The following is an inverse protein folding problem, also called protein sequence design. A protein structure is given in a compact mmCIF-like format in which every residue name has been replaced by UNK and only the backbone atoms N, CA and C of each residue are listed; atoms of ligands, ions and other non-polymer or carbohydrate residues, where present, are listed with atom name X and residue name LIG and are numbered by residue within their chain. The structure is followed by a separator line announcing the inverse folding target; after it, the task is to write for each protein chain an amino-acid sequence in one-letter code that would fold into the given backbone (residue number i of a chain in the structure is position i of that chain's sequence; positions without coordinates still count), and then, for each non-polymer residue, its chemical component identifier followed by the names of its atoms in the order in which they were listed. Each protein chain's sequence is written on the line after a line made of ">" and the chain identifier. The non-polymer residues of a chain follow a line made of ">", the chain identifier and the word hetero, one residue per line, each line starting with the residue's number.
data_IF_225431428449
#
_entry.id   IF_225431428449
#
_cell.length_a   1.000
_cell.length_b   1.000
_cell.length_c   1.000
_cell.angle_alpha   90.00
_cell.angle_beta   90.00
_cell.angle_gamma   90.00
#
_symmetry.space_group_name_H-M   'P 1'
#
loop_
_entity.id
_entity.type
_entity.pdbx_description
1 polymer ?
#
# COMPACT_ATOMS: atom_id res chain seq x y z
N UNK A 1 23.80 -11.67 0.57
CA UNK A 1 23.29 -12.26 -0.60
C UNK A 1 22.12 -12.95 -0.57
N UNK A 2 21.43 -12.79 -1.99
CA UNK A 2 20.34 -13.74 -2.59
C UNK A 2 19.74 -14.87 -1.79
N UNK A 3 20.88 -15.61 -1.92
CA UNK A 3 21.30 -16.92 -1.29
C UNK A 3 20.94 -16.92 0.29
N UNK A 4 22.17 -16.00 0.85
CA UNK A 4 22.08 -15.90 2.38
C UNK A 4 19.99 -15.27 2.95
N UNK A 5 19.12 -14.74 2.16
CA UNK A 5 18.28 -14.26 1.83
C UNK A 5 17.00 -15.07 1.93
N UNK A 6 17.01 -16.41 0.72
CA UNK A 6 16.53 -17.38 0.65
C UNK A 6 16.72 -18.36 1.96
N UNK A 7 17.29 -18.75 2.53
CA UNK A 7 18.09 -19.24 4.03
C UNK A 7 17.69 -18.75 5.09
N UNK A 8 16.82 -17.59 5.23
CA UNK A 8 15.93 -17.04 6.12
C UNK A 8 15.47 -18.07 6.98
N UNK A 9 15.10 -18.22 7.90
CA UNK A 9 13.70 -18.89 8.84
C UNK A 9 12.67 -17.79 9.49
N UNK A 10 12.29 -16.77 8.62
CA UNK A 10 11.32 -15.73 8.94
C UNK A 10 10.20 -16.34 7.89
N UNK A 11 10.67 -16.41 7.02
CA UNK A 11 9.63 -16.95 5.65
C UNK A 11 9.42 -18.71 5.30
N UNK A 12 8.45 -19.63 5.75
CA UNK A 12 8.92 -20.84 5.47
C UNK A 12 8.64 -20.98 4.05
N UNK A 13 8.16 -20.75 3.34
CA UNK A 13 7.83 -21.17 1.53
C UNK A 13 9.24 -20.64 1.05
N UNK A 14 9.54 -21.11 -0.05
CA UNK A 14 10.74 -20.17 -0.85
C UNK A 14 10.26 -19.07 -1.48
N UNK A 15 11.15 -18.00 -1.10
CA UNK A 15 10.72 -16.93 -1.52
C UNK A 15 11.29 -16.67 -3.21
N UNK A 16 10.31 -16.00 -4.23
CA UNK A 16 10.36 -15.79 -5.36
C UNK A 16 11.88 -14.67 -5.26
N UNK A 17 11.88 -14.79 -6.44
CA UNK A 17 12.87 -13.76 -7.22
C UNK A 17 12.05 -12.24 -6.75
N UNK A 18 12.97 -11.12 -6.85
CA UNK A 18 12.47 -9.77 -6.52
C UNK A 18 11.83 -9.30 -5.60
N UNK A 19 11.74 -10.58 -4.35
CA UNK A 19 11.27 -9.89 -3.25
C UNK A 19 12.66 -8.94 -2.29
N UNK A 20 12.22 -7.69 -2.32
CA UNK A 20 13.57 -7.18 -1.91
C UNK A 20 13.66 -6.92 -0.06
N UNK A 21 12.44 -7.34 0.28
CA UNK A 21 12.27 -7.84 1.84
C UNK A 21 11.50 -8.42 2.27
N UNK A 22 11.40 -8.96 3.76
CA UNK A 22 10.68 -9.73 4.47
C UNK A 22 10.30 -9.22 5.95
N UNK A 23 9.43 -9.00 6.06
CA UNK A 23 9.09 -8.74 8.02
C UNK A 23 8.16 -10.23 7.96
N UNK A 24 8.65 -10.36 9.54
CA UNK A 24 7.93 -11.77 9.80
C UNK A 24 6.36 -10.93 10.72
N UNK A 25 5.29 -11.28 10.48
CA UNK A 25 4.24 -10.91 10.80
C UNK A 25 3.90 -10.86 12.74
N UNK A 26 4.67 -11.97 13.47
CA UNK A 26 4.50 -11.71 14.84
C UNK A 26 5.73 -11.59 15.33
N UNK A 27 7.06 -11.78 15.22
CA UNK A 27 8.04 -10.86 16.09
C UNK A 27 8.73 -9.80 15.50
N UNK A 28 7.91 -9.12 14.63
CA UNK A 28 8.58 -8.13 13.53
C UNK A 28 10.10 -7.95 13.24
N UNK A 29 10.37 -9.31 13.09
CA UNK A 29 11.75 -9.68 12.53
C UNK A 29 11.93 -9.14 10.74
N UNK A 30 12.75 -7.97 10.58
CA UNK A 30 12.82 -7.86 9.14
C UNK A 30 13.85 -8.41 8.44
N UNK A 31 14.21 -9.00 7.46
CA UNK A 31 15.15 -9.38 6.59
C UNK A 31 15.07 -8.50 5.46
N UNK A 32 16.27 -8.10 4.95
CA UNK A 32 16.81 -7.03 3.43
C UNK A 32 17.92 -7.90 3.11
N UNK A 33 17.91 -8.43 2.00
CA UNK A 33 19.55 -8.08 1.10
C UNK A 33 19.51 -6.82 0.63
N UNK A 34 21.35 -7.25 0.79
CA UNK A 34 21.72 -5.88 0.30
C UNK A 34 22.03 -6.40 -1.33
N UNK A 35 21.94 -5.63 -2.33
CA UNK A 35 22.23 -5.80 -4.09
C UNK A 35 23.19 -5.16 -4.61
N UNK A 36 23.73 -4.00 -3.48
CA UNK A 36 25.01 -3.12 -3.80
C UNK A 36 24.51 -1.48 -4.14
N UNK A 37 23.21 -1.30 -4.23
CA UNK A 37 22.24 -0.46 -4.08
C UNK A 37 22.39 0.50 -2.93
N UNK A 38 22.73 1.51 -2.36
CA UNK A 38 22.35 2.13 -1.24
C UNK A 38 20.67 2.66 -1.22
N UNK A 39 20.49 3.19 -2.19
CA UNK A 39 19.53 4.19 -2.29
C UNK A 39 17.90 3.42 -2.77
N UNK A 40 18.23 2.02 -3.04
CA UNK A 40 17.09 0.93 -3.21
C UNK A 40 16.98 0.44 -1.88
N UNK A 41 18.27 -0.17 -0.91
CA UNK A 41 18.15 -0.43 0.05
C UNK A 41 17.50 0.15 0.81
N UNK A 42 17.56 1.71 1.40
CA UNK A 42 17.08 2.45 2.05
C UNK A 42 15.85 2.25 1.81
N UNK A 43 15.26 2.74 0.62
CA UNK A 43 14.11 2.08 0.51
C UNK A 43 13.21 1.15 1.15
N UNK A 44 13.78 -0.46 0.72
CA UNK A 44 13.15 -1.48 1.10
C UNK A 44 12.98 -1.22 2.64
N UNK A 45 14.24 -0.47 3.24
CA UNK A 45 14.63 -0.52 4.65
C UNK A 45 13.07 -0.30 5.49
N UNK A 46 12.97 1.31 4.90
CA UNK A 46 11.95 2.28 4.82
C UNK A 46 10.53 1.32 5.10
N UNK A 47 9.95 0.82 3.88
CA UNK A 47 8.90 -0.16 3.30
C UNK A 47 8.82 -1.32 4.29
N UNK A 48 9.95 -1.96 4.71
CA UNK A 48 9.33 -2.91 5.80
C UNK A 48 9.26 -2.94 6.87
N UNK A 49 9.90 -1.96 7.57
CA UNK A 49 9.25 -0.69 8.90
C UNK A 49 8.11 -0.39 8.70
N UNK A 50 7.82 -0.06 7.73
CA UNK A 50 5.90 0.23 7.77
C UNK A 50 5.35 -0.70 8.33
N UNK A 51 5.50 -1.78 7.08
CA UNK A 51 4.80 -3.33 7.99
C UNK A 51 4.76 -3.75 9.31
N UNK A 52 6.12 -3.35 10.31
CA UNK A 52 6.89 -4.00 10.96
C UNK A 52 5.46 -3.13 12.11
N UNK A 53 5.57 -1.77 11.85
CA UNK A 53 4.43 -0.81 12.81
C UNK A 53 3.02 -1.08 12.45
N UNK A 54 2.44 -1.04 10.83
CA UNK A 54 1.40 -2.00 10.93
C UNK A 54 1.24 -3.06 11.48
N UNK A 55 2.08 -3.96 11.88
CA UNK A 55 1.68 -5.37 12.35
C UNK A 55 1.60 -5.32 13.82
N UNK A 56 2.44 -4.27 14.14
CA UNK A 56 2.31 -4.34 16.01
C UNK A 56 1.34 -3.41 16.44
N UNK A 57 0.55 -2.50 15.33
CA UNK A 57 -0.37 -1.55 15.84
C UNK A 57 -1.85 -2.39 15.73
N UNK A 58 -1.89 -3.26 14.64
CA UNK A 58 -2.98 -4.01 14.06
C UNK A 58 -3.15 -5.08 15.24
N UNK A 59 -1.69 -6.56 15.29
CA UNK A 59 -1.79 -7.47 15.99
C UNK A 59 -1.49 -7.76 17.16
N UNK A 60 -0.29 -6.94 17.42
CA UNK A 60 0.43 -6.83 18.88
C UNK A 60 1.15 -7.58 19.19
N UNK A 61 0.74 -9.11 19.43
CA UNK A 61 1.55 -9.97 19.71
C UNK A 61 0.90 -11.32 18.68
N UNK A 62 1.68 -12.78 18.19
CA UNK A 62 1.06 -13.65 18.19
C UNK A 62 0.13 -14.23 18.76
N UNK A 63 0.27 -14.52 19.75
CA UNK A 63 -1.15 -15.27 20.99
C UNK A 63 -2.81 -14.42 20.54
N UNK A 64 -2.22 -13.29 20.39
CA UNK A 64 -3.98 -12.29 19.92
C UNK A 64 -4.26 -13.04 18.59
N UNK A 65 -3.60 -13.11 17.31
CA UNK A 65 -3.99 -13.61 16.05
C UNK A 65 -3.89 -15.23 16.39
N UNK A 66 -3.25 -16.14 17.27
CA UNK A 66 -3.52 -17.63 17.13
C UNK A 66 -4.75 -17.66 18.49
N UNK A 67 -5.43 -16.71 19.36
CA UNK A 67 -6.73 -16.70 19.89
C UNK A 67 -7.71 -16.28 19.29
N UNK A 68 -7.74 -16.05 18.16
CA UNK A 68 -8.38 -15.41 17.34
C UNK A 68 -8.99 -13.99 17.88
N UNK A 69 -8.27 -13.22 18.97
CA UNK A 69 -8.57 -12.06 19.34
C UNK A 69 -8.86 -10.74 17.89
N UNK A 70 -7.54 -11.21 17.37
CA UNK A 70 -7.67 -10.20 16.20
C UNK A 70 -8.09 -11.10 14.89
N UNK A 71 -9.41 -10.05 14.03
CA UNK A 71 -9.81 -10.97 12.76
C UNK A 71 -9.84 -10.44 11.59
N UNK A 72 -9.26 -9.14 12.00
CA UNK A 72 -8.89 -8.21 11.15
C UNK A 72 -7.84 -8.33 10.27
N UNK A 73 -8.40 -8.21 8.72
CA UNK A 73 -7.31 -8.29 7.58
C UNK A 73 -7.16 -7.09 7.07
N UNK A 74 -5.79 -6.76 6.88
CA UNK A 74 -6.03 -5.10 5.95
C UNK A 74 -5.59 -5.88 4.85
N UNK A 75 -6.49 -4.66 3.33
CA UNK A 75 -6.33 -5.12 2.41
C UNK A 75 -4.96 -5.26 1.78
N UNK A 76 -4.55 -5.53 0.85
CA UNK A 76 -3.04 -5.90 0.29
C UNK A 76 -2.51 -4.75 -0.03
N UNK A 77 -3.76 -3.68 -0.71
CA UNK A 77 -3.31 -2.81 -1.54
C UNK A 77 -3.16 -1.59 -0.09
N UNK A 78 -4.11 -1.52 1.15
CA UNK A 78 -3.87 -0.93 2.17
C UNK A 78 -2.41 -1.31 2.85
N UNK A 79 -2.00 -1.99 2.91
CA UNK A 79 -0.91 -2.51 3.31
C UNK A 79 0.86 -2.44 2.59
N UNK A 80 0.55 -2.48 1.79
CA UNK A 80 1.50 -2.58 0.62
C UNK A 80 1.58 -0.80 -0.26
N UNK A 81 0.75 -0.71 -0.57
CA UNK A 81 0.19 1.00 -0.65
C UNK A 81 1.23 2.18 0.09
N UNK A 82 0.52 2.04 1.55
CA UNK A 82 1.19 2.68 2.89
C UNK A 82 2.83 2.38 2.79
N UNK A 83 2.91 1.20 2.61
CA UNK A 83 4.43 0.64 3.00
C UNK A 83 5.33 1.71 1.61
N UNK A 84 4.46 1.89 0.30
CA UNK A 84 5.27 2.66 -0.59
C UNK A 84 4.70 3.88 -0.65
N UNK A 85 4.39 4.78 0.00
CA UNK A 85 3.68 6.14 0.12
C UNK A 85 4.60 6.30 1.52
N UNK A 86 4.85 5.69 2.49
CA UNK A 86 5.80 6.41 3.56
C UNK A 86 6.97 6.21 3.57
N UNK A 87 7.55 5.29 2.95
CA UNK A 87 8.94 4.97 1.97
C UNK A 87 9.48 6.07 1.07
N UNK A 88 8.40 5.92 -0.14
CA UNK A 88 9.25 7.39 -1.33
C UNK A 88 8.06 8.13 -1.33
N UNK A 89 7.22 8.44 -0.78
CA UNK A 89 6.20 9.38 -1.03
C UNK A 89 5.18 9.10 -2.59
N UNK A 90 6.45 9.79 -3.76
CA UNK A 90 5.65 9.66 -4.81
C UNK A 90 6.69 9.25 -5.59
N UNK A 91 6.90 8.64 -6.64
CA UNK A 91 7.82 8.27 -7.61
C UNK A 91 7.07 8.44 -9.55
N UNK A 92 8.27 8.76 -9.78
CA UNK A 92 7.79 8.43 -11.80
C UNK A 92 7.18 7.67 -12.25
N UNK A 93 7.57 6.26 -11.11
CA UNK A 93 7.01 5.16 -12.21
C UNK A 93 5.16 4.86 -11.39
N UNK A 94 5.20 5.45 -10.65
CA UNK A 94 3.65 5.43 -9.97
C UNK A 94 3.05 6.39 -10.78
N UNK A 95 3.51 7.29 -11.00
CA UNK A 95 3.09 8.17 -11.79
C UNK A 95 2.63 8.23 -13.57
N UNK A 96 3.50 7.08 -13.68
CA UNK A 96 3.82 6.97 -15.03
C UNK A 96 2.42 5.84 -15.22
N UNK A 97 2.41 5.22 -14.45
CA UNK A 97 1.52 4.12 -14.28
C UNK A 97 -0.14 4.24 -14.30
N UNK A 98 -0.12 5.35 -13.19
CA UNK A 98 -1.48 5.70 -12.85
C UNK A 98 -2.13 7.18 -13.65
N UNK A 99 -1.08 7.43 -14.74
CA UNK A 99 -1.40 8.82 -15.76
C UNK A 99 -2.26 7.62 -16.76
N UNK A 100 -1.19 6.76 -17.11
CA UNK A 100 -1.59 5.71 -18.41
C UNK A 100 -3.47 5.26 -17.81
N UNK A 101 -3.49 4.56 -16.71
CA UNK A 101 -4.68 4.06 -16.42
C UNK A 101 -6.06 5.46 -16.25
N UNK A 102 -5.59 6.06 -16.19
CA UNK A 102 -6.30 7.47 -16.07
C UNK A 102 -6.67 7.93 -17.25
N UNK A 103 -6.16 8.06 -18.07
CA UNK A 103 -6.13 8.72 -19.49
C UNK A 103 -7.05 7.34 -20.30
N UNK A 104 -6.69 6.55 -20.20
CA UNK A 104 -7.46 5.04 -21.15
C UNK A 104 -8.48 4.43 -19.99
N UNK A 105 -9.06 5.31 -19.08
CA UNK A 105 -10.30 5.24 -18.13
C UNK A 105 -10.37 3.46 -17.84
N UNK A 106 -9.45 2.79 -17.52
CA UNK A 106 -8.78 1.33 -17.21
C UNK A 106 -8.58 1.64 -15.57
N UNK A 107 -8.90 2.44 -14.63
CA UNK A 107 -9.11 2.85 -13.65
C UNK A 107 -9.73 1.45 -12.76
N UNK A 108 -8.94 0.37 -11.80
CA UNK A 108 -9.62 -0.28 -11.21
C UNK A 108 -10.43 -0.03 -9.55
N UNK A 109 -11.11 -0.17 -9.27
CA UNK A 109 -11.51 -0.11 -7.76
C UNK A 109 -10.38 0.19 -6.91
N UNK A 110 -10.46 -0.02 -5.56
CA UNK A 110 -9.50 -0.07 -4.25
C UNK A 110 -9.40 -1.11 -3.99
N UNK A 111 -10.83 -2.26 -4.41
CA UNK A 111 -10.97 -3.69 -4.02
C UNK A 111 -10.15 -4.70 -5.32
N UNK A 112 -9.84 -4.14 -6.77
CA UNK A 112 -9.00 -4.47 -7.40
C UNK A 112 -7.94 -4.48 -7.61
N UNK A 113 -7.42 -3.62 -6.65
CA UNK A 113 -5.79 -3.10 -6.74
C UNK A 113 -4.75 -4.56 -5.76
N UNK A 114 -4.51 -5.40 -7.01
CA UNK A 114 -3.81 -6.73 -6.78
C UNK A 114 -2.64 -6.82 -6.94
N UNK A 115 -1.19 -7.56 -6.30
CA UNK A 115 -0.53 -7.47 -7.13
C UNK A 115 0.46 -6.14 -7.35
N UNK A 116 1.19 -6.06 -8.46
CA UNK A 116 1.91 -4.76 -8.65
C UNK A 116 1.19 -3.41 -8.49
N UNK A 117 -0.52 -3.72 -8.67
CA UNK A 117 -1.21 -2.08 -8.82
C UNK A 117 -1.54 -1.95 -7.32
N UNK A 118 -1.66 -3.38 -6.50
CA UNK A 118 -1.41 -2.83 -4.84
C UNK A 118 -0.87 -1.91 -4.41
N UNK A 119 0.22 -2.02 -4.69
CA UNK A 119 1.45 -1.30 -4.19
C UNK A 119 1.85 -0.05 -5.02
N UNK A 120 1.19 0.54 -5.92
CA UNK A 120 1.63 1.85 -6.61
C UNK A 120 0.28 2.55 -7.09
N UNK A 121 -1.26 1.67 -7.14
CA UNK A 121 -2.28 2.30 -6.86
C UNK A 121 -2.61 2.46 -5.60
N UNK A 122 -2.67 1.50 -4.37
CA UNK A 122 -2.68 1.75 -3.19
C UNK A 122 -1.75 2.97 -2.60
N UNK A 123 -0.16 3.23 -3.16
CA UNK A 123 0.72 4.56 -3.00
C UNK A 123 -0.47 5.53 -3.20
N UNK A 124 -0.86 5.74 -4.58
CA UNK A 124 -2.15 6.69 -4.35
C UNK A 124 -3.24 6.67 -4.05
N UNK A 125 -3.88 5.71 -3.65
CA UNK A 125 -4.93 6.13 -2.93
C UNK A 125 -4.15 6.91 -1.64
N UNK A 126 -3.50 6.42 -0.82
CA UNK A 126 -2.76 6.93 0.81
C UNK A 126 -2.54 8.32 0.11
N UNK A 127 -1.75 8.72 -0.97
CA UNK A 127 -1.80 10.06 -1.44
C UNK A 127 -2.89 10.84 -1.78
N UNK A 128 -3.37 10.28 -2.28
CA UNK A 128 -4.84 11.21 -2.25
C UNK A 128 -5.76 11.38 -0.62
N UNK A 129 -5.86 10.48 0.20
CA UNK A 129 -6.14 10.24 1.52
C UNK A 129 -5.19 11.73 2.54
N UNK A 130 -4.21 11.77 2.13
CA UNK A 130 -2.87 12.51 3.29
C UNK A 130 -3.15 13.69 2.44
N UNK A 131 -3.15 14.15 0.91
CA UNK A 131 -3.92 15.97 0.40
C UNK A 131 -5.44 15.91 0.81
N UNK A 132 -6.29 15.13 0.97
CA UNK A 132 -7.58 15.50 1.00
C UNK A 132 -7.93 15.84 3.02
N UNK A 133 -7.58 14.78 3.50
CA UNK A 133 -8.02 14.22 5.28
C UNK A 133 -6.73 15.15 5.39
N UNK A 134 -5.03 14.70 5.52
CA UNK A 134 -4.41 15.42 6.26
C UNK A 134 -3.66 14.23 6.69
N UNK A 135 -1.92 13.64 7.01
CA UNK A 135 -1.80 12.64 7.03
C UNK A 135 -2.01 11.85 8.21
N UNK A 136 -2.40 12.58 9.49
CA UNK A 136 -2.95 12.22 10.33
C UNK A 136 -3.84 11.09 10.52
N UNK A 137 -4.70 11.06 9.84
CA UNK A 137 -5.87 10.23 9.22
C UNK A 137 -5.65 9.17 9.14
N UNK A 138 -4.10 8.96 8.38
CA UNK A 138 -3.54 7.17 8.02
C UNK A 138 -3.89 6.79 9.77
N UNK A 139 -3.23 7.43 10.99
CA UNK A 139 -3.40 6.53 12.19
C UNK A 139 -4.91 6.53 12.48
N UNK A 140 -5.54 7.38 12.32
CA UNK A 140 -6.86 7.27 12.83
C UNK A 140 -7.68 6.25 11.66
N UNK A 141 -7.39 5.67 10.69
CA UNK A 141 -7.95 4.58 9.66
C UNK A 141 -7.77 3.32 10.66
N UNK A 142 -6.11 3.26 11.00
CA UNK A 142 -5.66 2.03 11.24
C UNK A 142 -6.34 1.54 12.33
N UNK A 143 -6.28 2.66 13.66
CA UNK A 143 -6.80 3.00 14.59
C UNK A 143 -8.54 2.59 14.64
N UNK A 144 -9.14 3.09 13.75
CA UNK A 144 -10.79 2.62 13.56
C UNK A 144 -10.70 1.41 13.02
N UNK A 145 -9.77 0.72 12.33
CA UNK A 145 -10.01 -0.85 11.64
C UNK A 145 -9.68 -1.42 12.97
N UNK A 146 -8.59 -1.32 13.77
CA UNK A 146 -8.35 -2.18 14.79
C UNK A 146 -9.64 -2.03 15.65
N UNK A 147 -10.47 -0.85 16.34
CA UNK A 147 -11.56 -1.09 17.08
C UNK A 147 -12.69 -1.53 16.15
N UNK A 148 -12.88 -1.76 14.93
CA UNK A 148 -14.33 -1.79 14.44
C UNK A 148 -14.15 -3.51 14.01
N UNK A 149 -12.31 -3.77 13.98
CA UNK A 149 -12.16 -5.58 13.36
C UNK A 149 -12.31 -5.63 11.76
N UNK A 150 -12.75 -4.78 11.32
CA UNK A 150 -13.33 -4.61 9.99
C UNK A 150 -12.58 -2.90 9.42
N UNK A 151 -11.54 -3.13 8.31
CA UNK A 151 -10.60 -2.42 7.45
C UNK A 151 -12.39 -1.80 6.32
N UNK A 152 -13.01 -1.84 5.80
CA UNK A 152 -13.83 -1.19 5.18
C UNK A 152 -14.64 -0.18 6.27
N UNK A 153 -15.29 -0.52 7.24
CA UNK A 153 -15.84 0.26 8.19
C UNK A 153 -14.64 1.15 8.95
N UNK A 154 -13.52 0.63 9.04
CA UNK A 154 -12.54 1.41 9.66
C UNK A 154 -12.03 3.05 9.16
N UNK A 155 -12.31 2.58 7.23
CA UNK A 155 -12.48 3.92 6.38
C UNK A 155 -13.38 4.74 6.94
N UNK A 156 -14.59 4.20 7.14
CA UNK A 156 -15.94 5.13 7.07
C UNK A 156 -16.04 5.80 8.42
N UNK A 157 -15.55 5.16 9.05
CA UNK A 157 -15.68 5.44 10.51
C UNK A 157 -14.20 6.70 10.25
N UNK A 158 -13.02 6.58 10.04
CA UNK A 158 -12.43 7.64 10.31
C UNK A 158 -12.54 8.70 9.41
N UNK A 159 -12.96 8.39 8.41
CA UNK A 159 -13.08 9.86 6.99
C UNK A 159 -13.97 9.51 6.20
N UNK A 160 -15.34 8.76 6.20
CA UNK A 160 -16.63 9.00 6.26
C UNK A 160 -16.95 8.37 4.72
N UNK A 161 -15.67 7.18 4.54
CA UNK A 161 -16.43 6.72 2.96
C UNK A 161 -15.60 5.28 3.31
N UNK A 162 -16.71 4.12 2.85
CA UNK A 162 -16.53 2.83 2.40
C UNK A 162 -15.67 2.36 1.45
N UNK A 163 -15.47 1.51 0.29
CA UNK A 163 -14.38 1.47 -0.11
C UNK A 163 -14.65 1.93 -1.63
N UNK A 164 -16.52 2.03 -1.57
CA UNK A 164 -17.17 2.07 -3.20
C UNK A 164 -16.62 3.79 -3.38
N UNK A 165 -17.45 4.69 -2.43
CA UNK A 165 -17.32 5.83 -2.13
C UNK A 165 -15.70 6.34 -2.45
N UNK A 166 -15.03 5.59 -1.23
CA UNK A 166 -12.98 5.56 -1.31
C UNK A 166 -12.86 5.94 -3.11
N UNK A 167 -12.99 4.37 -4.14
CA UNK A 167 -12.99 4.02 -5.37
C UNK A 167 -13.15 5.40 -6.09
N UNK A 168 -14.77 5.81 -6.19
CA UNK A 168 -15.49 7.17 -6.56
C UNK A 168 -14.58 8.62 -6.41
N UNK A 169 -14.05 8.71 -5.23
CA UNK A 169 -13.53 10.45 -5.18
C UNK A 169 -12.09 9.52 -5.56
N UNK A 170 -11.40 8.75 -5.02
CA UNK A 170 -10.04 8.84 -5.83
C UNK A 170 -9.70 8.47 -7.23
N UNK A 171 -10.85 8.35 -7.68
CA UNK A 171 -10.84 8.03 -9.87
C UNK A 171 -11.18 9.80 -10.16
N UNK A 172 -12.38 10.47 -9.03
CA UNK A 172 -12.16 11.42 -9.47
C UNK A 172 -10.66 12.70 -9.51
N UNK A 173 -10.25 12.16 -8.16
CA UNK A 173 -9.13 12.96 -8.14
C UNK A 173 -7.84 12.74 -8.83
N UNK A 174 -8.07 11.57 -9.47
CA UNK A 174 -6.62 11.02 -10.78
C UNK A 174 -7.02 11.62 -12.05
N UNK A 175 -8.32 11.74 -12.20
CA UNK A 175 -9.18 12.52 -13.66
C UNK A 175 -8.69 14.25 -13.36
N UNK A 176 -8.95 14.49 -12.41
CA UNK A 176 -8.12 15.42 -12.09
C UNK A 176 -6.80 15.95 -11.73
N UNK A 177 -6.34 15.42 -11.48
CA UNK A 177 -4.54 15.02 -11.60
C UNK A 177 -4.82 15.30 -13.36
N UNK A 178 -4.55 14.20 -13.86
CA UNK A 178 -3.76 14.21 -15.14
C UNK A 178 -5.13 14.54 -16.47
N UNK A 179 -6.09 15.90 -15.79
CA UNK A 179 -7.39 16.23 -17.25
C UNK A 179 -6.00 16.82 -18.06
N UNK A 180 -5.13 17.99 -17.90
CA UNK A 180 -4.55 18.54 -18.70
C UNK A 180 -3.67 17.96 -19.70
N UNK A 181 -3.66 16.72 -19.33
CA UNK A 181 -2.65 15.83 -20.52
C UNK A 181 -3.67 15.28 -21.22
N UNK A 182 -4.59 15.18 -20.99
CA UNK A 182 -6.03 14.38 -21.91
C UNK A 182 -6.43 15.76 -22.91
N UNK A 183 -7.07 16.58 -22.30
CA UNK A 183 -7.99 18.12 -22.75
C UNK A 183 -6.72 18.69 -23.75
N UNK A 184 -6.09 18.26 -24.67
CA UNK A 184 -5.06 18.59 -25.44
C UNK A 184 -4.84 17.62 -26.42
N UNK A 185 -4.68 16.86 -26.50
CA UNK A 185 -4.46 15.60 -27.95
C UNK A 185 -5.78 15.35 -28.33
N UNK A 186 -5.45 16.11 -29.93
CA UNK A 186 -6.03 15.85 -30.98
C UNK A 186 -6.34 14.16 -30.75
N UNK A 187 -7.10 13.47 -31.04
CA UNK A 187 -7.29 12.43 -31.42
C UNK A 187 -6.86 12.04 -33.17
N UNK A 188 -5.78 11.01 -33.28
CA UNK A 188 -5.16 10.66 -33.89
C UNK A 188 -6.05 10.07 -34.90
N UNK A 189 -7.14 10.61 -36.09
CA UNK A 189 -7.84 9.81 -36.77
C UNK A 189 -7.01 9.34 -37.78
N UNK A 190 -7.75 7.65 -37.67
CA UNK A 190 -6.59 7.02 -38.45
C UNK A 190 -7.19 6.91 -40.16
#
# INVERSE_FOLDING_TARGET
>A
SHNDFQQTNVVLPYMQEGIGGVTELFKNRVVIPFEGDYDQFRHVIHHELVHALINDMIYGSAQNVYSGRVRLRVPLWANEGLAEFLSMNWDTQSDMILRDLAVHEEMPTVQQLESFLAYKGGQSVWRFIAQKYGREKIGEIFTSMKFVQNAEKGFDKAIGMDFESLTKHWHKYLKKEYWPDIDGRDEIED
#
